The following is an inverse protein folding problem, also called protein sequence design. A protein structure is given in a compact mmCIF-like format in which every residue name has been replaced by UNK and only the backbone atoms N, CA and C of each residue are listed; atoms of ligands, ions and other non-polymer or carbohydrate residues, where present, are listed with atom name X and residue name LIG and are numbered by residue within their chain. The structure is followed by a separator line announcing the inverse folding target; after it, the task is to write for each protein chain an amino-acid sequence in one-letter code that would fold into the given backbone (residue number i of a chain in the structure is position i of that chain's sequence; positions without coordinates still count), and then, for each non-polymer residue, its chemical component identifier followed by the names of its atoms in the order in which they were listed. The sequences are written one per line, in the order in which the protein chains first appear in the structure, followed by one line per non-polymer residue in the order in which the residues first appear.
data_IF_735813332198
#
_entry.id   IF_735813332198
#
_cell.length_a   1.000
_cell.length_b   1.000
_cell.length_c   1.000
_cell.angle_alpha   90.00
_cell.angle_beta   90.00
_cell.angle_gamma   90.00
#
_symmetry.space_group_name_H-M   'P 1'
#
loop_
_entity.id
_entity.type
_entity.pdbx_description
1 polymer ?
#
# COMPACT_ATOMS: atom_id res chain seq x y z
N UNK A 1 13.52 -9.64 12.99
CA UNK A 1 11.98 -8.80 13.05
C UNK A 1 12.46 -7.25 12.28
N UNK A 2 11.60 -7.02 11.06
CA UNK A 2 11.80 -6.01 10.71
C UNK A 2 10.92 -4.91 11.10
N UNK A 3 10.95 -3.68 11.45
CA UNK A 3 10.59 -2.77 11.71
C UNK A 3 9.34 -2.25 11.08
N UNK A 4 8.27 -1.91 11.39
CA UNK A 4 7.84 -0.61 10.06
C UNK A 4 8.69 0.10 10.04
N UNK A 5 8.52 1.09 8.80
CA UNK A 5 9.26 2.67 8.10
C UNK A 5 8.80 3.14 9.33
N UNK A 6 8.98 3.96 10.36
CA UNK A 6 8.39 5.09 11.46
C UNK A 6 8.30 6.66 10.43
N UNK A 7 9.14 6.64 9.16
CA UNK A 7 8.56 7.81 8.30
C UNK A 7 7.83 7.62 7.20
N UNK A 8 7.14 8.42 6.82
CA UNK A 8 5.48 8.33 6.09
C UNK A 8 6.96 8.29 4.18
N UNK A 9 7.75 9.25 4.67
CA UNK A 9 7.99 9.92 3.28
C UNK A 9 9.00 8.51 2.23
N UNK A 10 8.57 7.45 3.13
CA UNK A 10 9.15 6.02 2.35
C UNK A 10 8.56 5.47 1.43
N UNK A 11 7.19 5.86 1.52
CA UNK A 11 6.11 5.26 0.67
C UNK A 11 5.54 6.11 0.06
N UNK A 12 5.84 4.88 -1.47
CA UNK A 12 5.20 5.27 -2.65
C UNK A 12 3.97 5.77 -3.03
N UNK A 13 3.92 6.64 -3.62
CA UNK A 13 2.44 7.09 -4.45
C UNK A 13 2.45 5.51 -5.09
N UNK A 14 0.93 5.13 -4.91
CA UNK A 14 0.07 3.75 -5.63
C UNK A 14 0.19 4.02 -6.94
N UNK A 15 1.53 3.20 -7.90
CA UNK A 15 1.46 3.51 -9.00
C UNK A 15 0.25 2.67 -10.24
N UNK A 16 -0.24 1.60 -9.10
CA UNK A 16 -1.52 1.14 -9.90
C UNK A 16 -2.72 1.25 -9.58
N UNK A 17 -2.98 2.47 -8.71
CA UNK A 17 -4.00 3.33 -8.82
C UNK A 17 -3.96 4.26 -9.82
N UNK A 18 -5.41 4.50 -10.49
CA UNK A 18 -6.11 5.11 -11.84
C UNK A 18 -6.80 6.49 -11.11
N UNK A 19 -6.00 7.25 -11.65
CA UNK A 19 -6.53 8.99 -11.23
C UNK A 19 -6.05 8.73 -9.49
N UNK A 20 -5.24 8.85 -9.08
CA UNK A 20 -4.65 9.16 -7.87
C UNK A 20 -4.60 10.74 -7.70
N UNK A 21 -4.86 11.08 -6.68
CA UNK A 21 -5.54 11.97 -6.18
C UNK A 21 -3.84 12.73 -5.33
N UNK A 22 -2.97 11.38 -4.99
CA UNK A 22 -1.57 12.02 -4.33
C UNK A 22 -2.23 11.18 -2.54
N UNK A 23 -3.42 10.68 -2.69
CA UNK A 23 -3.90 10.44 -1.59
C UNK A 23 -3.82 9.13 -1.20
N UNK A 24 -3.67 8.37 -2.42
CA UNK A 24 -3.04 6.86 -2.39
C UNK A 24 -1.62 6.64 -2.79
N UNK A 25 -1.11 5.21 -1.67
CA UNK A 25 0.17 4.95 -1.30
C UNK A 25 0.21 3.71 -1.57
N UNK A 26 1.31 2.93 -1.39
CA UNK A 26 1.78 1.68 -1.40
C UNK A 26 2.68 1.60 -0.96
N UNK A 27 3.48 0.38 -0.04
CA UNK A 27 4.91 -0.25 -0.53
C UNK A 27 4.64 -1.85 -0.26
N UNK A 28 5.76 -2.24 -0.23
CA UNK A 28 6.22 -3.85 -0.35
C UNK A 28 7.26 -4.15 0.91
N UNK A 29 6.62 -5.02 1.60
CA UNK A 29 7.52 -5.62 3.01
C UNK A 29 7.78 -7.56 2.75
N UNK A 30 8.77 -7.94 2.34
CA UNK A 30 8.89 -9.01 2.10
C UNK A 30 8.39 -9.92 1.02
N UNK A 31 7.18 -10.69 1.27
CA UNK A 31 6.45 -10.80 -0.37
C UNK A 31 5.09 -10.42 0.02
N UNK A 32 4.78 -9.35 0.71
CA UNK A 32 3.28 -8.56 0.57
C UNK A 32 3.60 -6.93 0.08
N UNK A 33 2.37 -6.91 -0.33
CA UNK A 33 2.06 -5.44 -1.11
C UNK A 33 0.94 -5.02 -0.09
N UNK A 34 0.92 -3.98 0.49
CA UNK A 34 -0.12 -3.23 1.02
C UNK A 34 -0.19 -1.90 0.53
N UNK A 35 -1.59 -1.66 -0.03
CA UNK A 35 -1.97 -0.47 -0.39
C UNK A 35 -3.36 0.25 0.89
N UNK A 36 -2.97 1.75 0.97
CA UNK A 36 -3.49 2.26 1.50
C UNK A 36 -3.64 4.02 1.13
N UNK A 37 -4.70 4.19 1.70
CA UNK A 37 -4.88 5.77 2.01
C UNK A 37 -4.75 6.74 2.94
N UNK A 38 -4.07 7.79 2.80
CA UNK A 38 -3.73 8.50 3.54
C UNK A 38 -4.73 9.75 3.34
N UNK A 39 -5.95 9.65 4.50
CA UNK A 39 -6.61 11.03 5.15
C UNK A 39 -5.71 11.81 6.17
N UNK A 40 -6.53 12.89 6.27
CA UNK A 40 -6.07 14.04 7.17
C UNK A 40 -5.53 13.27 8.90
N UNK A 41 -6.76 12.89 8.96
CA UNK A 41 -6.84 12.08 10.21
C UNK A 41 -6.34 10.73 10.63
N UNK A 42 -6.41 10.28 9.41
CA UNK A 42 -6.21 8.41 9.49
C UNK A 42 -5.73 7.78 8.45
N UNK A 43 -5.14 6.41 8.32
CA UNK A 43 -5.01 5.61 6.95
C UNK A 43 -5.98 4.74 7.39
N UNK A 44 -6.43 4.39 6.21
CA UNK A 44 -6.74 3.25 5.63
C UNK A 44 -6.81 2.17 4.98
N UNK A 45 -6.35 1.18 5.10
CA UNK A 45 -5.51 0.01 4.71
C UNK A 45 -6.41 -0.10 3.70
N UNK A 46 -6.41 -0.56 2.18
CA UNK A 46 -7.37 -0.88 1.45
C UNK A 46 -7.10 -2.37 1.29
N UNK A 47 -5.90 -2.66 0.93
CA UNK A 47 -5.99 -4.39 0.05
C UNK A 47 -4.57 -4.53 1.40
N UNK A 48 -4.01 -6.00 1.39
CA UNK A 48 -3.06 -6.52 1.62
C UNK A 48 -2.95 -8.20 0.86
N UNK A 49 -1.74 -8.12 0.15
CA UNK A 49 -1.90 -9.31 -1.00
C UNK A 49 -0.48 -9.41 -0.87
N UNK A 50 -0.28 -10.95 -0.92
CA UNK A 50 0.66 -11.47 -1.08
C UNK A 50 1.49 -11.35 -2.77
N UNK A 51 2.89 -10.94 -2.76
CA UNK A 51 2.93 -10.80 -4.34
C UNK A 51 2.93 -12.03 -5.49
N UNK A 52 3.42 -12.72 -4.76
CA UNK A 52 3.11 -14.26 -5.76
C UNK A 52 1.88 -15.06 -6.01
N UNK A 53 0.26 -14.12 -4.92
CA UNK A 53 -0.64 -15.01 -5.11
C UNK A 53 -1.42 -13.92 -6.54
N UNK A 54 -2.16 -14.77 -7.22
CA UNK A 54 -2.51 -13.83 -8.41
C UNK A 54 -3.86 -13.86 -8.05
N UNK A 55 -4.51 -12.58 -8.88
CA UNK A 55 -6.16 -12.38 -8.18
C UNK A 55 -6.96 -13.36 -8.45
N UNK A 56 -7.91 -13.69 -7.68
CA UNK A 56 -8.74 -14.34 -7.69
C UNK A 56 -9.85 -14.30 -9.00
N UNK A 57 -10.18 -15.51 -9.90
CA UNK A 57 -10.69 -15.22 -10.85
C UNK A 57 -11.69 -15.98 -10.69
N UNK A 58 -13.01 -15.70 -10.77
CA UNK A 58 -14.51 -16.36 -10.42
C UNK A 58 -14.94 -17.02 -11.89
#
# INVERSE_FOLDING_TARGET
MRSLPVNFDVYQTDRLKRNNDGSFYAFEIDSYRISFRKLDQEIRILRIRHSARRPFTR
#
